data_IF_055246713099
#
_entry.id   IF_055246713099
#
_cell.length_a   1.000
_cell.length_b   1.000
_cell.length_c   1.000
_cell.angle_alpha   90.00
_cell.angle_beta   90.00
_cell.angle_gamma   90.00
#
_symmetry.space_group_name_H-M   'P 1'
#
loop_
_entity.id
_entity.type
_entity.pdbx_description
1 polymer ?
#
# COMPACT_ATOMS: atom_id res chain seq x y z
N UNK A 1 -52.52 24.31 64.06
CA UNK A 1 -52.37 23.02 63.31
C UNK A 1 -52.21 23.45 61.78
N UNK A 2 -50.83 23.85 61.92
CA UNK A 2 -50.73 24.55 59.71
C UNK A 2 -49.58 23.59 59.18
N UNK A 3 -49.94 23.27 58.55
CA UNK A 3 -49.21 22.51 57.58
C UNK A 3 -48.44 23.39 56.40
N UNK A 4 -46.82 23.31 56.35
CA UNK A 4 -46.02 24.22 55.38
C UNK A 4 -46.03 23.17 54.37
N UNK A 5 -46.35 24.33 53.06
CA UNK A 5 -46.45 23.99 52.03
C UNK A 5 -44.79 23.99 51.08
N UNK A 6 -44.33 22.50 51.18
CA UNK A 6 -43.17 22.32 50.09
C UNK A 6 -43.20 22.96 48.65
N UNK A 7 -42.26 23.93 48.55
CA UNK A 7 -41.59 24.87 47.08
C UNK A 7 -41.58 23.75 46.52
N UNK A 8 -41.81 23.09 45.00
CA UNK A 8 -41.18 22.40 43.81
C UNK A 8 -40.53 23.37 43.38
N UNK A 9 -39.66 24.11 43.51
CA UNK A 9 -38.97 24.88 42.42
C UNK A 9 -37.23 24.22 42.73
N UNK A 10 -36.94 22.83 42.10
CA UNK A 10 -35.26 22.83 41.94
C UNK A 10 -34.85 21.90 41.79
N UNK A 11 -35.37 20.93 40.05
CA UNK A 11 -35.20 20.23 39.90
C UNK A 11 -35.00 20.02 38.24
N UNK A 12 -34.24 20.86 37.06
CA UNK A 12 -34.12 20.98 36.01
C UNK A 12 -33.02 21.68 36.06
N UNK A 13 -32.02 21.30 35.87
CA UNK A 13 -31.01 21.49 35.51
C UNK A 13 -29.25 20.93 35.68
N UNK A 14 -29.40 19.56 34.96
CA UNK A 14 -28.33 18.24 35.10
C UNK A 14 -28.14 17.58 34.03
N UNK A 15 -28.90 17.86 32.64
CA UNK A 15 -29.05 17.48 31.38
C UNK A 15 -28.40 17.93 30.14
N UNK A 16 -27.67 18.06 30.27
CA UNK A 16 -26.90 18.83 29.04
C UNK A 16 -25.42 19.01 28.91
N UNK A 17 -24.67 18.20 29.23
CA UNK A 17 -23.24 18.37 29.14
C UNK A 17 -22.70 16.62 28.81
N UNK A 18 -23.27 15.95 28.45
CA UNK A 18 -22.44 14.47 27.94
C UNK A 18 -22.85 14.21 26.58
N UNK A 19 -22.50 15.07 25.79
CA UNK A 19 -22.58 14.56 24.32
C UNK A 19 -21.99 15.38 22.90
N UNK A 20 -21.02 15.43 23.48
CA UNK A 20 -19.97 15.97 22.79
C UNK A 20 -18.35 15.58 22.88
N UNK A 21 -18.29 14.08 23.12
CA UNK A 21 -16.38 13.36 22.81
C UNK A 21 -16.65 12.58 22.23
N UNK A 22 -17.34 12.00 21.30
CA UNK A 22 -17.75 10.78 20.16
C UNK A 22 -16.68 11.55 18.90
N UNK A 23 -15.85 12.60 18.52
CA UNK A 23 -16.25 13.39 17.44
C UNK A 23 -14.43 13.11 17.05
N UNK A 24 -13.49 13.01 17.61
CA UNK A 24 -12.32 12.64 17.17
C UNK A 24 -10.92 11.57 16.90
N UNK A 25 -11.38 10.33 16.83
CA UNK A 25 -10.67 9.75 16.21
C UNK A 25 -10.43 8.83 14.68
N UNK A 26 -10.35 10.02 14.14
CA UNK A 26 -10.42 9.95 12.63
C UNK A 26 -8.80 9.78 12.50
N UNK A 27 -8.30 8.55 13.27
CA UNK A 27 -6.78 8.29 12.70
C UNK A 27 -6.66 8.20 11.47
N UNK A 28 -5.95 9.04 10.85
CA UNK A 28 -4.60 9.13 9.64
C UNK A 28 -4.67 6.97 10.03
N UNK A 29 -5.07 6.71 9.26
CA UNK A 29 -4.63 4.91 9.06
C UNK A 29 -3.64 5.29 8.08
N UNK A 30 -2.17 4.72 8.66
CA UNK A 30 -1.00 4.58 7.59
C UNK A 30 -1.64 3.58 6.44
N UNK A 31 -1.23 3.97 5.08
CA UNK A 31 -1.57 2.81 3.98
C UNK A 31 -1.13 1.67 4.51
N UNK A 32 -2.06 0.62 4.23
CA UNK A 32 -1.88 -1.02 4.53
C UNK A 32 -1.23 -1.88 3.62
N UNK A 33 0.39 -2.01 3.28
CA UNK A 33 0.81 -2.30 2.58
C UNK A 33 0.68 -3.86 2.40
N UNK A 34 0.59 -4.11 1.16
CA UNK A 34 -0.10 -5.52 0.49
C UNK A 34 0.81 -6.48 0.38
N UNK A 35 1.10 -7.88 -0.11
CA UNK A 35 2.49 -8.80 -0.12
C UNK A 35 3.32 -8.79 0.91
N UNK A 36 4.03 -9.86 0.67
CA UNK A 36 5.04 -10.57 1.83
C UNK A 36 6.38 -9.54 1.84
N UNK A 37 7.19 -8.97 2.29
CA UNK A 37 8.67 -8.62 2.36
C UNK A 37 9.38 -9.44 1.48
N UNK A 38 9.96 -9.11 0.03
CA UNK A 38 11.05 -9.76 -0.65
C UNK A 38 12.23 -10.13 -0.89
N UNK A 39 13.19 -10.82 -0.37
CA UNK A 39 14.36 -10.79 0.00
C UNK A 39 15.14 -10.82 -1.50
N UNK A 40 14.49 -11.11 -2.43
CA UNK A 40 15.13 -11.16 -3.56
C UNK A 40 15.05 -9.47 -4.36
N UNK A 41 16.89 -8.73 -4.50
CA UNK A 41 16.31 -7.86 -4.39
C UNK A 41 16.84 -7.41 -5.68
N UNK A 42 15.76 -6.45 -6.61
CA UNK A 42 16.50 -5.95 -7.81
C UNK A 42 16.34 -6.98 -9.08
N UNK A 43 16.41 -8.20 -9.00
CA UNK A 43 16.54 -8.75 -10.44
C UNK A 43 15.50 -8.95 -11.12
N UNK A 44 14.90 -8.55 -11.75
CA UNK A 44 13.57 -8.13 -12.52
C UNK A 44 14.12 -8.07 -13.94
N UNK A 45 13.76 -8.35 -15.19
CA UNK A 45 13.90 -8.61 -16.48
C UNK A 45 14.40 -7.51 -17.00
N UNK A 46 14.72 -6.18 -16.37
CA UNK A 46 15.89 -4.96 -16.24
C UNK A 46 17.06 -4.56 -16.16
N UNK A 47 17.15 -5.39 -14.79
CA UNK A 47 18.60 -4.89 -14.26
C UNK A 47 19.91 -5.68 -14.98
N UNK A 48 20.02 -5.14 -16.41
CA UNK A 48 21.37 -5.62 -16.52
C UNK A 48 22.50 -4.53 -16.04
N UNK A 49 22.06 -3.87 -15.18
CA UNK A 49 22.80 -2.25 -15.31
C UNK A 49 22.13 -2.23 -13.38
N UNK A 50 23.88 -2.69 -12.96
CA UNK A 50 23.42 -2.51 -11.43
C UNK A 50 23.36 -1.10 -10.81
N UNK A 51 23.18 0.07 -11.82
CA UNK A 51 23.33 1.42 -11.35
C UNK A 51 21.48 1.34 -11.48
N UNK A 52 21.17 0.81 -12.10
CA UNK A 52 19.29 0.91 -12.38
C UNK A 52 18.39 0.71 -11.29
N UNK A 53 18.30 1.58 -10.60
CA UNK A 53 17.67 1.81 -9.62
C UNK A 53 15.88 2.41 -9.95
N UNK A 54 15.71 2.32 -10.90
CA UNK A 54 14.02 2.36 -11.53
C UNK A 54 13.13 1.13 -10.88
N UNK A 55 12.12 1.49 -11.04
CA UNK A 55 11.63 0.40 -10.46
C UNK A 55 10.97 -0.59 -11.39
N UNK A 56 11.59 -2.18 -10.54
CA UNK A 56 11.22 -3.47 -11.18
C UNK A 56 10.49 -4.64 -11.06
N UNK A 57 10.42 -5.58 -11.96
CA UNK A 57 9.23 -6.71 -11.63
C UNK A 57 10.02 -8.19 -11.98
N UNK A 58 10.00 -8.69 -11.32
CA UNK A 58 10.28 -10.11 -11.91
C UNK A 58 9.24 -11.23 -10.55
N UNK A 59 9.70 -12.43 -11.45
CA UNK A 59 9.24 -13.71 -11.10
C UNK A 59 9.94 -14.18 -9.60
N UNK A 60 8.68 -14.64 -8.30
CA UNK A 60 9.21 -15.18 -7.68
C UNK A 60 8.67 -16.59 -7.56
N UNK A 61 7.46 -17.14 -8.41
CA UNK A 61 6.95 -17.94 -9.22
C UNK A 61 6.82 -18.08 -10.44
N UNK A 62 7.36 -18.49 -11.38
CA UNK A 62 6.76 -18.00 -12.68
C UNK A 62 5.21 -18.28 -13.06
N UNK A 63 4.62 -17.54 -13.63
CA UNK A 63 3.42 -17.18 -13.98
C UNK A 63 1.82 -17.41 -12.80
N UNK A 64 2.93 -17.46 -11.44
CA UNK A 64 1.51 -17.37 -10.65
C UNK A 64 2.27 -16.26 -9.15
N UNK A 65 3.62 -16.07 -8.77
CA UNK A 65 4.04 -15.00 -7.77
C UNK A 65 4.87 -13.70 -8.75
N UNK A 66 4.70 -12.89 -8.26
CA UNK A 66 5.80 -11.71 -8.72
C UNK A 66 6.18 -11.07 -7.82
N UNK A 67 7.21 -10.33 -7.90
CA UNK A 67 7.81 -9.33 -6.84
C UNK A 67 7.58 -7.81 -7.87
N UNK A 68 7.36 -6.78 -7.02
CA UNK A 68 7.94 -5.67 -7.03
C UNK A 68 9.23 -4.79 -6.91
N UNK A 69 10.44 -4.45 -7.05
CA UNK A 69 11.16 -3.26 -6.07
C UNK A 69 11.16 -2.21 -6.63
N UNK A 70 11.66 -1.40 -5.75
CA UNK A 70 11.62 0.38 -5.33
C UNK A 70 12.56 0.79 -4.81
N UNK A 71 13.09 1.57 -5.02
CA UNK A 71 14.53 2.46 -4.24
C UNK A 71 14.01 3.39 -3.42
N UNK A 72 14.96 3.56 -2.18
CA UNK A 72 14.24 5.13 -1.55
C UNK A 72 14.38 4.46 -0.45
N UNK A 73 14.24 5.25 0.92
CA UNK A 73 14.59 5.52 1.95
C UNK A 73 14.14 4.36 2.93
N UNK A 74 14.90 3.40 3.69
CA UNK A 74 14.21 2.71 4.23
C UNK A 74 13.37 2.36 5.39
N UNK A 75 13.46 3.84 6.05
CA UNK A 75 12.30 4.14 7.08
C UNK A 75 10.76 4.61 6.16
N UNK A 76 10.94 4.84 4.96
CA UNK A 76 9.97 5.44 4.11
C UNK A 76 9.91 4.56 3.13
N UNK A 77 9.62 3.79 2.38
CA UNK A 77 9.65 2.79 1.81
C UNK A 77 8.51 3.19 0.66
N UNK A 78 8.61 3.01 -0.69
CA UNK A 78 7.80 3.17 -1.68
C UNK A 78 7.21 1.72 -1.69
N UNK A 79 5.83 1.33 -1.15
CA UNK A 79 5.17 -0.33 -0.83
C UNK A 79 4.18 -0.47 -2.20
N UNK A 80 3.69 -1.59 -2.07
CA UNK A 80 2.17 -1.73 -2.63
C UNK A 80 1.31 -1.67 -1.86
N UNK A 81 0.07 -1.13 -1.95
CA UNK A 81 -1.25 -0.93 -1.38
C UNK A 81 -2.37 -1.31 -1.90
N UNK A 82 -2.44 -1.52 -2.91
CA UNK A 82 -3.69 -1.75 -4.00
C UNK A 82 -2.90 -2.43 -5.50
N UNK A 83 -3.61 -3.87 -5.71
CA UNK A 83 -3.60 -4.70 -6.59
C UNK A 83 -4.82 -4.95 -7.24
N UNK A 84 -4.94 -4.47 -8.51
CA UNK A 84 -5.93 -3.98 -9.27
C UNK A 84 -5.98 -5.13 -10.38
N UNK A 85 -7.01 -5.34 -11.22
CA UNK A 85 -6.73 -6.36 -12.34
C UNK A 85 -7.78 -5.35 -13.43
N UNK A 86 -6.98 -5.17 -14.46
CA UNK A 86 -7.25 -4.49 -15.57
C UNK A 86 -7.29 -5.45 -17.11
N UNK A 87 -7.90 -4.95 -18.04
CA UNK A 87 -7.66 -5.78 -18.92
C UNK A 87 -6.53 -6.25 -19.67
N UNK A 88 -5.93 -4.65 -19.49
CA UNK A 88 -4.40 -4.79 -19.94
C UNK A 88 -3.28 -5.59 -19.21
N UNK A 89 -3.63 -5.74 -17.97
CA UNK A 89 -2.96 -6.43 -16.79
C UNK A 89 -3.22 -6.12 -15.74
N UNK A 90 -2.35 -6.30 -14.38
CA UNK A 90 -2.36 -6.09 -13.31
C UNK A 90 -1.82 -4.49 -13.02
N UNK A 91 -2.39 -4.27 -12.28
CA UNK A 91 -2.34 -2.71 -11.66
C UNK A 91 -1.78 -2.88 -9.97
N UNK A 92 -0.84 -1.96 -10.19
CA UNK A 92 0.01 -2.57 -8.61
C UNK A 92 -0.33 -0.76 -8.23
N UNK A 93 -0.36 0.06 -7.60
CA UNK A 93 -0.81 1.07 -6.65
C UNK A 93 0.29 1.26 -5.19
N UNK A 94 1.60 2.07 -5.73
CA UNK A 94 3.24 1.98 -4.87
C UNK A 94 2.27 3.54 -4.39
N UNK A 95 2.74 3.24 -2.88
CA UNK A 95 2.47 4.57 -1.90
C UNK A 95 3.57 4.94 -1.44
N UNK A 96 4.24 5.65 -1.06
CA UNK A 96 5.34 5.92 0.20
C UNK A 96 4.92 5.98 1.90
N UNK A 97 5.28 4.52 2.33
CA UNK A 97 4.61 4.19 3.67
C UNK A 97 5.99 4.38 4.48
N UNK A 98 5.90 4.13 6.20
CA UNK A 98 6.47 4.70 7.26
C UNK A 98 6.11 6.29 7.37
N UNK A 99 6.53 7.21 8.49
CA UNK A 99 6.81 7.64 9.43
C UNK A 99 6.60 9.74 8.58
N UNK A 100 6.65 10.73 9.36
CA UNK A 100 6.50 11.54 8.66
C UNK A 100 8.12 12.25 8.39
N UNK A 101 9.32 11.37 9.28
CA UNK A 101 10.65 11.62 8.73
C UNK A 101 11.50 10.10 8.20
N UNK A 102 11.86 10.81 7.29
CA UNK A 102 12.65 9.32 6.50
C UNK A 102 14.23 9.76 6.60
N UNK A 103 15.02 8.38 6.48
CA UNK A 103 16.05 8.39 6.78
C UNK A 103 16.24 8.53 5.15
N UNK A 104 18.20 9.18 5.02
CA UNK A 104 18.99 9.92 4.31
C UNK A 104 19.61 8.36 3.45
N UNK A 105 19.39 7.40 3.53
CA UNK A 105 19.79 6.24 3.15
C UNK A 105 18.68 5.82 1.91
N UNK A 106 18.98 5.20 1.25
CA UNK A 106 18.98 4.47 -0.53
C UNK A 106 19.08 3.55 -0.52
N UNK A 107 18.32 2.66 -0.79
CA UNK A 107 18.47 1.23 -1.07
C UNK A 107 17.02 0.23 -1.71
N UNK A 108 17.11 -0.96 -1.53
CA UNK A 108 16.36 -1.40 -2.65
C UNK A 108 15.08 -2.08 -1.42
N UNK A 109 13.96 -1.85 -1.94
CA UNK A 109 12.05 -2.12 -1.12
C UNK A 109 11.57 -3.20 -2.13
N UNK A 110 11.40 -4.80 -2.12
CA UNK A 110 11.16 -5.54 -2.71
C UNK A 110 9.82 -6.23 -1.67
N UNK A 111 8.35 -6.76 -2.68
CA UNK A 111 7.21 -7.14 -1.86
C UNK A 111 6.76 -8.11 -2.90
N UNK A 112 6.85 -9.61 -2.52
CA UNK A 112 6.42 -10.32 -3.64
C UNK A 112 4.68 -10.71 -3.42
N UNK A 113 3.82 -10.52 -4.84
CA UNK A 113 2.31 -10.22 -4.60
C UNK A 113 2.02 -11.91 -5.49
N UNK A 114 1.28 -12.44 -5.22
CA UNK A 114 0.23 -12.99 -5.98
C UNK A 114 -0.19 -12.39 -7.34
N UNK A 115 -0.26 -13.38 -8.20
CA UNK A 115 -0.35 -12.98 -9.69
C UNK A 115 -1.76 -13.19 -9.42
N UNK A 116 -2.90 -11.88 -10.22
CA UNK A 116 -4.27 -12.31 -10.13
C UNK A 116 -4.77 -13.95 -11.14
N UNK A 117 -5.82 -14.40 -10.93
CA UNK A 117 -5.55 -15.79 -11.48
C UNK A 117 -5.92 -15.50 -13.23
N UNK A 118 -6.61 -14.50 -13.64
CA UNK A 118 -7.29 -14.24 -14.98
C UNK A 118 -5.62 -14.06 -15.99
N UNK A 119 -4.98 -13.86 -15.18
CA UNK A 119 -3.42 -14.14 -15.88
C UNK A 119 -2.38 -15.09 -15.58
N UNK A 120 -2.89 -16.17 -15.12
CA UNK A 120 -2.17 -17.14 -14.90
C UNK A 120 -1.83 -18.03 -16.70
N UNK A 121 -0.65 -19.06 -16.55
CA UNK A 121 -0.46 -19.29 -17.65
C UNK A 121 -0.05 -18.28 -19.01
N UNK A 122 -0.17 -17.20 -19.06
CA UNK A 122 -0.04 -15.94 -20.01
C UNK A 122 1.48 -16.32 -20.38
N UNK A 123 2.40 -15.86 -21.26
CA UNK A 123 3.45 -16.07 -21.94
C UNK A 123 4.08 -14.46 -21.31
N UNK A 124 3.48 -13.78 -21.09
CA UNK A 124 3.47 -12.46 -21.16
C UNK A 124 2.62 -11.91 -20.28
N UNK A 125 2.92 -10.89 -19.18
CA UNK A 125 1.93 -10.27 -18.13
C UNK A 125 2.82 -8.57 -18.23
N UNK A 126 2.42 -7.95 -18.45
CA UNK A 126 2.26 -6.17 -18.16
C UNK A 126 1.88 -6.11 -16.85
N UNK A 127 2.70 -5.66 -16.17
CA UNK A 127 2.35 -4.94 -14.54
C UNK A 127 2.48 -3.41 -14.94
N UNK A 128 1.57 -2.57 -14.44
CA UNK A 128 1.45 -1.55 -14.26
C UNK A 128 1.54 -1.09 -13.07
N UNK A 129 2.51 -0.19 -12.53
CA UNK A 129 2.95 0.54 -11.31
C UNK A 129 2.83 1.59 -11.10
N UNK A 130 1.51 2.14 -10.63
CA UNK A 130 0.92 3.67 -10.78
C UNK A 130 1.82 4.39 -8.85
N UNK A 131 2.24 5.23 -9.18
CA UNK A 131 3.00 5.63 -7.79
C UNK A 131 1.83 7.24 -7.77
N UNK A 132 1.28 6.71 -6.39
CA UNK A 132 0.44 7.95 -5.27
C UNK A 132 1.12 9.17 -5.66
N UNK A 133 2.43 9.27 -5.23
CA UNK A 133 2.76 10.84 -5.30
C UNK A 133 2.94 11.59 -5.91
N UNK A 134 3.16 11.18 -7.49
CA UNK A 134 3.44 12.09 -8.73
C UNK A 134 2.06 11.38 -9.86
N UNK A 135 1.29 10.65 -9.63
CA UNK A 135 0.61 10.07 -10.48
C UNK A 135 1.10 9.10 -11.58
N UNK A 136 2.12 8.74 -11.55
CA UNK A 136 3.36 8.47 -12.91
C UNK A 136 3.13 6.97 -12.64
N UNK A 137 2.37 6.22 -14.07
CA UNK A 137 2.43 4.66 -13.91
C UNK A 137 3.71 4.68 -15.30
N UNK A 138 4.07 3.75 -14.80
CA UNK A 138 5.90 2.76 -15.31
C UNK A 138 4.95 1.39 -15.44
N UNK A 139 4.81 0.93 -16.68
CA UNK A 139 4.79 -0.22 -17.05
C UNK A 139 6.02 -1.54 -17.51
N UNK A 140 5.78 -2.32 -16.88
CA UNK A 140 7.25 -3.59 -16.80
C UNK A 140 6.31 -4.89 -17.52
N UNK A 141 7.15 -5.49 -17.95
CA UNK A 141 7.23 -7.15 -18.77
C UNK A 141 7.34 -8.26 -17.79
N UNK A 142 6.64 -9.10 -17.22
CA UNK A 142 6.97 -10.25 -16.85
C UNK A 142 6.78 -11.01 -17.89
N UNK A 143 8.10 -11.61 -18.41
CA UNK A 143 8.35 -13.16 -19.49
C UNK A 143 8.35 -14.18 -18.92
N UNK A 144 7.85 -15.33 -19.27
CA UNK A 144 8.20 -16.65 -18.76
C UNK A 144 9.78 -17.11 -19.49
N UNK A 145 10.24 -18.20 -18.88
CA UNK A 145 11.60 -18.59 -19.52
C UNK A 145 11.81 -19.06 -20.29
N UNK A 146 10.74 -19.47 -20.86
CA UNK A 146 10.41 -20.61 -21.95
C UNK A 146 10.80 -20.13 -23.01
N UNK A 147 10.80 -18.45 -23.46
CA UNK A 147 10.98 -17.84 -24.62
C UNK A 147 12.97 -17.19 -24.07
N UNK A 148 13.60 -17.56 -23.76
CA UNK A 148 15.07 -17.38 -23.77
C UNK A 148 15.71 -18.60 -24.85
N UNK A 149 14.87 -18.94 -25.57
CA UNK A 149 15.46 -19.80 -27.17
C UNK A 149 15.91 -19.44 -28.27
#
# INVERSE_FOLDING_TARGET
MTIPRLSTRTALLCLGTAAVVVGLLAGCSAPRVIGEPYAGAGRGTLATDPSDTGPAVGWVREGERFFVTTYGSSSCPIAPTRLESNDDGPMVTMTRTGGDACTADFGPASYALDLPERFHGRERVTVSLRFEDDGRVVRRELRRSDDAG
#
